data_IF_960777475392
#
_entry.id   IF_960777475392
#
_cell.length_a   1.000
_cell.length_b   1.000
_cell.length_c   1.000
_cell.angle_alpha   90.00
_cell.angle_beta   90.00
_cell.angle_gamma   90.00
#
_symmetry.space_group_name_H-M   'P 1'
#
loop_
_entity.id
_entity.type
_entity.pdbx_description
1 polymer ?
#
# COMPACT_ATOMS: atom_id res chain seq x y z
N UNK A 1 14.29 37.47 -5.54
CA UNK A 1 13.39 36.74 -7.27
C UNK A 1 11.75 36.45 -7.13
N UNK A 2 11.36 36.80 -7.80
CA UNK A 2 9.93 35.89 -7.58
C UNK A 2 10.19 34.51 -7.08
N UNK A 3 9.28 34.16 -6.72
CA UNK A 3 8.74 33.12 -6.23
C UNK A 3 8.46 31.87 -7.56
N UNK A 4 8.66 30.50 -7.80
CA UNK A 4 7.92 29.92 -8.65
C UNK A 4 6.57 29.47 -8.09
N UNK A 5 5.90 29.33 -8.57
CA UNK A 5 4.11 28.79 -8.30
C UNK A 5 4.09 27.47 -8.66
N UNK A 6 3.70 26.48 -8.02
CA UNK A 6 3.58 25.27 -8.40
C UNK A 6 2.31 24.42 -7.47
N UNK A 7 2.30 23.79 -8.82
CA UNK A 7 0.54 22.72 -8.83
C UNK A 7 1.22 21.54 -8.64
N UNK A 8 1.13 20.56 -6.90
CA UNK A 8 1.25 19.23 -7.14
C UNK A 8 0.52 18.85 -7.46
N UNK A 9 -0.04 17.29 -8.13
CA UNK A 9 -0.83 16.85 -8.66
C UNK A 9 -0.62 15.64 -8.05
N UNK A 10 -1.84 15.49 -7.33
CA UNK A 10 -1.96 14.39 -6.10
C UNK A 10 -2.31 15.13 -4.75
N UNK A 11 -3.39 14.60 -3.72
CA UNK A 11 -3.60 15.27 -2.59
C UNK A 11 -3.80 14.05 -1.78
N UNK A 12 -2.80 12.46 -1.54
CA UNK A 12 -3.38 11.97 -0.52
C UNK A 12 -2.33 11.17 0.13
N UNK A 13 -1.16 11.08 -0.49
CA UNK A 13 0.45 10.81 0.20
C UNK A 13 1.85 11.16 -0.40
N UNK A 14 2.44 10.58 -1.39
CA UNK A 14 3.42 11.24 -2.15
C UNK A 14 3.32 12.70 -2.07
N UNK A 15 2.42 13.01 -2.34
CA UNK A 15 1.91 14.65 -3.05
C UNK A 15 2.26 15.62 -1.43
N UNK A 16 1.58 15.13 -0.51
CA UNK A 16 2.05 15.91 1.03
C UNK A 16 3.32 15.64 1.15
N UNK A 17 3.89 14.26 1.35
CA UNK A 17 5.28 14.06 1.31
C UNK A 17 6.00 15.12 0.77
N UNK A 18 5.61 15.15 -0.79
CA UNK A 18 6.91 15.96 -1.55
C UNK A 18 6.49 17.32 -1.04
N UNK A 19 5.63 17.86 -0.56
CA UNK A 19 5.21 19.29 -0.10
C UNK A 19 6.34 19.50 1.16
N UNK A 20 6.06 18.22 1.90
CA UNK A 20 5.95 18.71 3.62
C UNK A 20 7.68 18.86 3.41
N UNK A 21 8.68 17.84 2.43
CA UNK A 21 9.84 17.53 2.20
C UNK A 21 10.33 18.24 1.44
N UNK A 22 10.08 18.92 0.22
CA UNK A 22 10.47 19.86 -0.59
C UNK A 22 10.30 21.38 -0.93
N UNK A 23 9.08 21.66 -0.23
CA UNK A 23 8.68 22.40 -0.63
C UNK A 23 8.27 23.51 0.73
N UNK A 24 7.58 22.76 1.78
CA UNK A 24 7.21 23.70 2.81
C UNK A 24 7.59 24.82 3.52
N UNK A 25 9.33 24.34 3.93
CA UNK A 25 9.99 25.55 3.96
C UNK A 25 10.90 26.25 2.88
N UNK A 26 10.87 25.84 1.33
CA UNK A 26 11.35 26.50 0.45
C UNK A 26 10.72 27.91 0.22
N UNK A 27 11.73 28.93 0.30
CA UNK A 27 11.16 30.42 -0.33
C UNK A 27 11.51 30.63 -1.34
N UNK A 28 12.24 29.16 -2.41
CA UNK A 28 12.12 30.03 -3.82
C UNK A 28 10.99 29.25 -4.54
N UNK A 29 9.86 28.68 -3.93
CA UNK A 29 8.90 28.48 -4.66
C UNK A 29 7.29 28.80 -3.44
N UNK A 30 6.30 28.62 -4.59
CA UNK A 30 5.02 28.81 -3.95
C UNK A 30 4.39 27.74 -4.38
N UNK A 31 3.36 26.73 -3.35
CA UNK A 31 2.87 25.71 -3.89
C UNK A 31 1.29 26.30 -4.31
N UNK A 32 0.63 27.02 -4.95
CA UNK A 32 -0.42 27.08 -5.10
C UNK A 32 -1.52 26.47 -5.11
N UNK A 33 -1.54 24.98 -5.35
CA UNK A 33 -2.71 24.34 -4.98
C UNK A 33 -2.03 22.69 -5.49
N UNK A 34 -3.20 22.15 -4.51
CA UNK A 34 -2.79 20.33 -5.24
C UNK A 34 -3.74 20.02 -5.55
N UNK A 35 -4.09 18.79 -6.53
CA UNK A 35 -4.88 18.24 -7.06
C UNK A 35 -5.74 16.67 -7.26
N UNK A 36 -6.46 16.87 -7.09
CA UNK A 36 -7.15 14.92 -6.80
C UNK A 36 -8.03 14.64 -7.65
N UNK A 37 -7.94 13.29 -7.95
CA UNK A 37 -8.54 12.32 -8.72
C UNK A 37 -8.78 10.65 -8.15
N UNK A 38 -7.89 10.53 -7.39
CA UNK A 38 -7.78 8.84 -7.31
C UNK A 38 -9.05 8.73 -5.71
N UNK A 39 -9.41 10.33 -4.87
CA UNK A 39 -9.89 10.01 -3.52
C UNK A 39 -10.79 10.92 -3.43
N UNK A 40 -12.16 10.28 -3.23
CA UNK A 40 -13.27 10.72 -3.59
C UNK A 40 -13.24 12.05 -2.28
N UNK A 41 -14.27 12.53 -2.31
CA UNK A 41 -14.96 13.82 -1.44
C UNK A 41 -13.24 14.52 -1.45
N UNK A 42 -12.13 14.52 -1.55
CA UNK A 42 -10.67 15.62 -1.30
C UNK A 42 -11.26 17.06 -1.85
N UNK A 43 -11.87 17.00 -3.43
CA UNK A 43 -12.23 18.27 -4.14
C UNK A 43 -12.92 19.09 -3.52
N UNK A 44 -12.42 20.51 -3.22
CA UNK A 44 -12.80 21.65 -2.59
C UNK A 44 -12.38 21.41 -1.15
N UNK A 45 -11.59 20.23 -0.67
CA UNK A 45 -10.93 20.41 0.63
C UNK A 45 -9.52 21.49 0.50
N UNK A 46 -8.84 21.60 1.55
CA UNK A 46 -7.76 22.38 2.11
C UNK A 46 -6.43 21.44 2.69
N UNK A 47 -5.62 21.52 2.47
CA UNK A 47 -4.74 21.52 3.53
C UNK A 47 -4.21 21.93 4.12
N UNK A 48 -4.08 22.05 5.14
CA UNK A 48 -4.68 22.86 6.77
C UNK A 48 -3.45 24.18 6.89
N UNK A 49 -3.62 24.84 7.08
CA UNK A 49 -2.37 25.92 7.87
C UNK A 49 -1.26 25.23 8.39
N UNK A 50 -2.03 24.37 9.25
CA UNK A 50 -1.33 23.78 10.63
C UNK A 50 -0.21 22.93 10.50
N UNK A 51 -0.24 22.24 9.60
CA UNK A 51 0.23 21.50 8.51
C UNK A 51 1.30 22.09 7.23
N UNK A 52 0.49 23.00 6.85
CA UNK A 52 1.49 23.81 5.89
C UNK A 52 2.63 24.75 6.06
N UNK A 53 2.75 24.94 7.42
CA UNK A 53 3.52 25.91 8.04
C UNK A 53 3.53 27.34 7.58
N UNK A 54 4.28 28.04 8.13
CA UNK A 54 4.73 29.45 8.32
C UNK A 54 4.47 30.45 6.82
N UNK A 55 5.03 29.32 5.73
CA UNK A 55 4.81 30.23 4.52
C UNK A 55 3.74 30.10 4.17
N UNK A 56 2.94 29.36 4.11
CA UNK A 56 1.51 29.04 3.74
C UNK A 56 -0.37 29.38 5.00
N UNK A 57 0.01 30.56 5.76
CA UNK A 57 -1.03 30.77 6.70
C UNK A 57 -2.09 30.85 6.29
N UNK A 58 -2.66 30.30 5.33
CA UNK A 58 -4.13 29.99 4.40
C UNK A 58 -4.27 28.36 4.62
N UNK A 59 -3.48 27.89 4.48
CA UNK A 59 -3.36 26.45 3.96
C UNK A 59 -2.89 26.51 2.62
N UNK A 60 -3.64 25.07 1.69
CA UNK A 60 -2.83 25.24 0.21
C UNK A 60 -4.91 24.81 0.10
N UNK A 61 -5.34 25.10 -1.41
CA UNK A 61 -6.40 24.35 -1.86
C UNK A 61 -6.24 23.37 -2.47
N UNK A 62 -7.47 22.29 -2.50
CA UNK A 62 -7.19 20.47 -3.28
C UNK A 62 -8.01 21.56 -4.59
N UNK A 63 -8.07 20.80 -5.59
CA UNK A 63 -8.72 21.56 -6.94
C UNK A 63 -9.08 19.73 -7.39
N UNK A 64 -9.98 19.72 -7.84
CA UNK A 64 -10.24 18.64 -9.40
C UNK A 64 -9.22 18.63 -10.52
N UNK A 65 -8.35 17.27 -10.84
CA UNK A 65 -7.18 17.39 -11.50
C UNK A 65 -7.93 17.99 -12.87
N UNK A 66 -9.02 17.68 -13.66
CA UNK A 66 -9.85 17.78 -14.56
C UNK A 66 -9.94 19.86 -15.03
N UNK A 67 -9.74 20.50 -13.64
CA UNK A 67 -9.61 21.66 -13.81
C UNK A 67 -8.05 22.17 -14.42
N UNK A 68 -7.01 21.62 -14.30
CA UNK A 68 -5.76 21.62 -14.06
C UNK A 68 -5.07 22.42 -15.48
N UNK A 69 -5.61 22.46 -16.31
CA UNK A 69 -5.22 23.42 -17.93
C UNK A 69 -5.59 24.97 -17.13
N UNK A 70 -6.69 24.87 -16.55
CA UNK A 70 -7.32 26.16 -16.52
C UNK A 70 -6.17 26.67 -15.31
N UNK A 71 -6.09 26.05 -13.78
CA UNK A 71 -5.31 26.59 -13.28
C UNK A 71 -4.10 26.70 -13.28
N UNK A 72 -3.47 26.47 -14.03
CA UNK A 72 -1.96 26.73 -14.84
C UNK A 72 -2.22 27.87 -15.13
N UNK A 73 -2.86 28.67 -16.30
CA UNK A 73 -3.11 29.70 -16.37
C UNK A 73 -3.29 30.78 -15.65
N UNK A 74 -4.38 30.48 -14.54
CA UNK A 74 -5.14 31.02 -13.95
C UNK A 74 -4.26 31.85 -12.58
N UNK A 75 -3.46 30.79 -11.71
CA UNK A 75 -2.77 30.74 -10.76
C UNK A 75 -1.20 31.06 -11.33
N UNK A 76 -1.05 31.41 -12.72
CA UNK A 76 0.36 31.62 -13.64
C UNK A 76 1.86 30.99 -12.50
N UNK A 77 1.45 29.27 -13.10
CA UNK A 77 1.74 28.36 -12.79
C UNK A 77 3.26 28.04 -13.59
N UNK A 78 4.66 27.86 -12.75
CA UNK A 78 6.01 27.64 -13.68
C UNK A 78 6.18 25.95 -14.01
N UNK A 79 5.43 25.57 -12.53
CA UNK A 79 5.86 24.06 -12.89
C UNK A 79 4.71 23.15 -11.70
N UNK A 80 4.56 22.17 -12.79
CA UNK A 80 3.35 21.42 -12.19
C UNK A 80 4.25 19.71 -11.74
N UNK A 81 4.04 18.71 -10.41
CA UNK A 81 4.60 18.14 -9.89
C UNK A 81 4.05 16.94 -10.05
N UNK A 82 4.25 15.60 -10.64
CA UNK A 82 3.31 14.72 -10.32
C UNK A 82 3.51 14.29 -8.98
N UNK A 83 2.68 13.58 -8.54
CA UNK A 83 2.84 12.44 -7.35
C UNK A 83 1.75 11.29 -7.27
N UNK A 84 1.44 11.43 -8.08
CA UNK A 84 0.51 9.68 -7.99
C UNK A 84 1.63 8.65 -8.07
N UNK A 85 1.07 7.06 -7.82
CA UNK A 85 1.40 5.89 -7.37
C UNK A 85 0.65 4.98 -8.28
N UNK A 86 1.26 3.77 -8.36
CA UNK A 86 0.71 3.24 -9.44
C UNK A 86 -0.15 3.11 -10.64
N UNK A 87 0.66 4.22 -11.74
CA UNK A 87 0.34 4.91 -12.67
C UNK A 87 1.08 4.29 -14.18
N UNK A 88 0.54 4.01 -15.41
CA UNK A 88 1.13 3.44 -16.77
C UNK A 88 2.20 4.59 -17.18
N UNK A 89 3.30 4.53 -17.88
CA UNK A 89 4.02 5.45 -17.70
C UNK A 89 3.27 6.05 -18.99
N UNK A 90 2.44 5.46 -19.97
CA UNK A 90 1.72 6.08 -20.67
C UNK A 90 0.90 7.01 -20.24
N UNK A 91 -0.09 7.31 -19.07
CA UNK A 91 -1.05 8.25 -18.38
C UNK A 91 -0.19 9.49 -17.39
N UNK A 92 1.55 8.91 -17.43
CA UNK A 92 1.96 9.90 -16.66
C UNK A 92 2.36 11.07 -17.64
N UNK A 93 3.28 10.34 -18.59
CA UNK A 93 3.01 11.25 -20.27
C UNK A 93 1.86 11.87 -20.73
N UNK A 94 0.78 11.42 -20.54
CA UNK A 94 -0.70 11.75 -21.17
C UNK A 94 -0.30 13.29 -19.96
N UNK A 95 -0.41 13.41 -18.92
CA UNK A 95 -0.51 14.11 -17.85
C UNK A 95 0.63 15.07 -18.28
N UNK A 96 1.84 14.80 -18.29
CA UNK A 96 2.99 15.55 -19.06
C UNK A 96 2.74 16.79 -20.24
N UNK A 97 1.97 15.87 -21.20
CA UNK A 97 1.60 16.63 -22.21
C UNK A 97 0.47 17.65 -21.84
N UNK A 98 -0.52 17.40 -21.05
CA UNK A 98 -1.67 18.13 -20.56
C UNK A 98 -1.24 19.13 -19.72
N UNK A 99 0.15 19.27 -19.34
CA UNK A 99 0.46 20.33 -18.41
C UNK A 99 1.70 20.86 -19.49
N UNK A 100 2.31 20.41 -20.36
CA UNK A 100 3.10 21.12 -21.53
C UNK A 100 2.18 22.10 -22.17
N UNK A 101 1.14 21.55 -22.56
CA UNK A 101 0.65 22.67 -23.74
C UNK A 101 -0.29 23.90 -22.56
N UNK A 102 -0.73 23.45 -21.63
CA UNK A 102 -0.88 24.72 -20.79
C UNK A 102 -0.01 25.80 -20.24
N UNK A 103 1.33 25.63 -20.73
CA UNK A 103 2.51 26.75 -20.28
C UNK A 103 3.12 26.49 -19.23
N UNK A 104 3.19 24.85 -18.50
CA UNK A 104 3.88 24.96 -16.99
C UNK A 104 4.87 23.61 -17.39
N UNK A 105 5.58 23.53 -16.43
CA UNK A 105 7.31 22.53 -16.67
C UNK A 105 6.09 21.28 -16.09
N UNK A 106 6.60 19.95 -16.77
CA UNK A 106 6.36 18.77 -15.69
C UNK A 106 7.62 18.08 -14.96
N UNK A 107 7.38 17.57 -13.57
CA UNK A 107 8.25 17.15 -13.14
C UNK A 107 7.92 16.21 -12.25
N UNK A 108 9.23 15.27 -12.12
CA UNK A 108 8.93 14.23 -11.13
C UNK A 108 10.12 14.48 -9.99
N UNK A 109 9.98 14.12 -8.89
CA UNK A 109 10.80 14.17 -7.54
C UNK A 109 11.33 12.80 -7.41
N UNK A 110 12.84 12.68 -7.51
CA UNK A 110 13.23 11.35 -7.36
C UNK A 110 13.79 11.27 -5.75
N UNK A 111 13.58 10.33 -5.55
CA UNK A 111 14.37 9.06 -3.77
C UNK A 111 14.90 10.58 -3.39
N UNK A 112 16.16 10.71 -3.94
CA UNK A 112 17.46 11.90 -2.75
C UNK A 112 16.52 13.01 -2.73
N UNK A 113 15.82 13.42 -3.18
CA UNK A 113 14.92 14.90 -2.56
C UNK A 113 13.78 15.20 -1.73
N UNK A 114 14.05 13.54 -1.67
CA UNK A 114 12.05 13.71 -0.64
C UNK A 114 12.40 12.78 0.75
N UNK A 115 13.33 11.52 0.43
CA UNK A 115 13.79 10.82 1.41
C UNK A 115 14.27 11.21 2.63
N UNK A 116 13.70 11.15 3.90
CA UNK A 116 14.23 11.29 5.22
C UNK A 116 15.01 10.16 5.69
N UNK A 117 15.97 10.65 6.52
CA UNK A 117 17.23 9.47 7.59
C UNK A 117 16.43 9.33 8.59
N UNK A 118 16.86 8.24 8.81
CA UNK A 118 16.13 7.45 9.78
C UNK A 118 17.53 7.55 11.17
N UNK A 119 17.73 7.26 12.32
CA UNK A 119 18.49 7.58 13.62
C UNK A 119 18.26 5.79 13.82
N UNK A 120 17.79 5.30 12.59
CA UNK A 120 17.64 3.59 13.48
C UNK A 120 17.43 2.84 12.01
N UNK A 121 17.67 1.36 11.95
CA UNK A 121 18.17 1.10 10.39
C UNK A 121 16.64 1.27 10.62
N UNK A 122 16.40 1.15 8.86
CA UNK A 122 15.40 1.54 8.04
C UNK A 122 15.38 0.16 6.91
N UNK A 123 14.11 -0.63 7.36
CA UNK A 123 14.04 -2.02 5.78
C UNK A 123 12.73 -1.29 5.04
N UNK A 124 12.99 -1.15 3.85
CA UNK A 124 11.78 -0.81 2.94
C UNK A 124 11.24 -2.08 2.33
N UNK A 125 10.02 -2.15 2.41
CA UNK A 125 9.25 -3.35 1.61
C UNK A 125 8.36 -2.33 0.61
N UNK A 126 8.49 -2.74 -0.82
CA UNK A 126 7.78 -1.98 -2.14
C UNK A 126 7.47 -3.14 -2.95
N UNK A 127 6.58 -2.42 -3.84
CA UNK A 127 6.04 -3.30 -5.01
C UNK A 127 6.07 -2.62 -6.47
N UNK A 128 6.05 -3.29 -7.27
CA UNK A 128 5.87 -2.62 -8.68
C UNK A 128 4.54 -2.04 -9.19
N UNK A 129 3.54 -3.30 -8.62
CA UNK A 129 1.87 -3.25 -8.77
C UNK A 129 1.44 -3.93 -7.36
N UNK A 130 0.17 -2.88 -7.29
CA UNK A 130 -1.02 -3.54 -6.00
C UNK A 130 -1.29 -5.08 -6.12
N UNK A 131 -1.07 -5.71 -5.23
CA UNK A 131 -1.35 -7.25 -5.37
C UNK A 131 -0.51 -8.37 -5.66
N UNK A 132 0.54 -7.75 -5.18
CA UNK A 132 2.28 -8.30 -6.15
C UNK A 132 2.26 -9.69 -4.77
N UNK A 133 1.50 -8.91 -3.50
CA UNK A 133 2.19 -9.28 -1.72
C UNK A 133 2.86 -8.75 -1.28
N UNK A 134 2.73 -7.45 -1.30
CA UNK A 134 3.82 -6.67 -0.46
C UNK A 134 3.63 -7.03 0.77
N UNK A 135 2.22 -7.20 1.51
CA UNK A 135 1.96 -7.40 2.87
C UNK A 135 2.27 -8.69 3.44
N UNK A 136 2.11 -9.45 2.70
CA UNK A 136 2.61 -11.08 3.18
C UNK A 136 4.42 -11.30 3.11
N UNK A 137 5.04 -9.81 2.32
CA UNK A 137 6.52 -9.79 2.62
C UNK A 137 7.04 -9.04 3.70
N UNK A 138 6.30 -8.16 4.17
CA UNK A 138 6.55 -7.57 5.17
C UNK A 138 5.91 -8.08 6.38
N UNK A 139 5.09 -8.69 6.56
CA UNK A 139 4.70 -9.64 7.54
C UNK A 139 6.02 -10.39 8.46
N UNK A 140 6.70 -11.05 6.88
CA UNK A 140 7.56 -12.48 7.22
C UNK A 140 9.12 -11.17 7.36
N UNK A 141 8.87 -10.44 7.22
CA UNK A 141 10.14 -9.48 7.20
C UNK A 141 10.18 -8.91 8.97
N UNK A 142 8.81 -8.39 9.46
CA UNK A 142 8.33 -8.48 10.60
C UNK A 142 8.96 -10.34 11.57
N UNK A 143 8.27 -10.64 11.34
CA UNK A 143 8.36 -12.33 12.17
C UNK A 143 9.43 -12.81 12.60
N UNK A 144 10.42 -12.51 11.22
CA UNK A 144 12.08 -12.97 11.63
C UNK A 144 12.54 -11.88 12.24
N UNK A 145 12.33 -10.76 12.18
CA UNK A 145 13.10 -9.95 13.33
C UNK A 145 12.51 -10.21 14.46
N UNK A 146 11.08 -10.25 14.86
CA UNK A 146 10.64 -10.84 16.12
C UNK A 146 11.32 -12.12 16.81
N UNK A 147 11.42 -12.36 15.99
CA UNK A 147 12.33 -13.95 16.36
C UNK A 147 13.78 -13.54 16.48
N UNK A 148 14.33 -12.76 16.90
CA UNK A 148 15.54 -12.40 17.37
C UNK A 148 15.32 -11.08 18.06
N UNK A 149 14.43 -11.36 18.73
CA UNK A 149 13.56 -9.71 19.94
C UNK A 149 13.88 -8.45 19.71
N UNK A 150 14.17 -8.47 18.39
CA UNK A 150 13.87 -6.67 17.44
C UNK A 150 12.47 -6.21 18.09
N UNK A 151 12.76 -4.86 18.24
CA UNK A 151 11.46 -4.23 18.00
C UNK A 151 11.15 -3.52 16.85
N UNK A 152 9.98 -4.38 16.34
CA UNK A 152 9.85 -3.64 14.78
C UNK A 152 8.81 -2.57 15.24
N UNK A 153 8.52 -0.91 14.33
CA UNK A 153 7.97 0.10 13.97
C UNK A 153 7.42 -0.34 12.60
N UNK A 154 6.14 -0.39 12.23
CA UNK A 154 5.84 -0.58 10.70
C UNK A 154 5.28 1.02 10.68
N UNK A 155 5.86 1.60 9.40
CA UNK A 155 5.20 2.56 8.83
C UNK A 155 4.15 3.12 7.66
N UNK A 156 3.42 3.13 7.66
CA UNK A 156 2.11 3.14 6.53
C UNK A 156 1.91 4.65 5.94
N UNK A 157 0.89 3.97 4.95
CA UNK A 157 0.75 5.74 4.49
C UNK A 157 -1.05 5.67 5.42
N UNK A 158 -1.82 6.58 5.44
CA UNK A 158 -3.11 6.72 5.77
C UNK A 158 -4.19 6.87 4.81
N UNK A 159 -5.30 6.90 4.75
CA UNK A 159 -6.45 7.51 3.96
C UNK A 159 -6.55 8.77 4.24
N UNK A 160 -6.43 9.57 3.75
CA UNK A 160 -6.64 11.06 4.10
C UNK A 160 -8.04 11.94 3.73
N UNK A 161 -9.07 10.72 4.30
CA UNK A 161 -10.49 11.13 4.32
C UNK A 161 -11.07 11.75 5.54
N UNK A 162 -10.26 12.05 6.49
CA UNK A 162 -10.86 12.42 7.95
C UNK A 162 -10.09 13.93 7.73
N UNK A 163 -9.80 14.18 8.99
CA UNK A 163 -9.75 15.74 9.77
C UNK A 163 -8.03 15.47 9.44
N UNK A 164 -7.06 15.80 8.76
CA UNK A 164 -5.69 16.35 8.32
C UNK A 164 -4.96 15.99 9.72
N UNK A 165 -5.27 17.49 10.30
CA UNK A 165 -4.32 17.83 11.23
C UNK A 165 -4.74 16.55 12.46
N UNK A 166 -6.01 15.98 12.78
CA UNK A 166 -5.77 15.06 14.11
C UNK A 166 -5.25 13.52 13.32
N UNK A 167 -5.15 13.12 11.40
CA UNK A 167 -4.61 12.43 11.06
C UNK A 167 -2.66 12.75 10.86
N UNK A 168 -1.67 13.57 11.61
CA UNK A 168 -0.73 14.16 11.46
C UNK A 168 0.55 13.19 12.03
N UNK A 169 0.12 12.47 13.19
CA UNK A 169 0.77 11.18 13.62
C UNK A 169 -0.18 10.08 14.25
N UNK A 170 -0.44 9.12 13.55
CA UNK A 170 -1.06 8.54 14.34
C UNK A 170 -0.57 6.93 14.80
N UNK A 171 -0.80 6.47 16.19
CA UNK A 171 0.09 5.38 16.55
C UNK A 171 -1.02 4.03 16.92
N UNK A 172 -0.75 2.89 16.66
CA UNK A 172 -1.91 1.67 16.58
C UNK A 172 -0.60 0.48 17.26
N UNK A 173 -1.02 0.45 18.50
CA UNK A 173 -0.91 -0.93 19.36
C UNK A 173 -1.59 -1.44 19.45
N UNK A 174 -2.78 -1.33 19.41
CA UNK A 174 -4.01 -2.37 19.66
C UNK A 174 -5.45 -2.52 18.40
N UNK A 175 -5.85 -2.96 18.40
CA UNK A 175 -7.22 -3.43 17.32
C UNK A 175 -7.76 -2.27 18.28
N UNK A 176 -8.45 -1.62 19.22
CA UNK A 176 -9.21 -0.52 19.73
C UNK A 176 -8.63 0.41 19.08
N UNK A 177 -7.41 0.77 18.87
CA UNK A 177 -6.50 2.25 18.53
C UNK A 177 -7.42 2.78 16.81
N UNK A 178 -7.35 1.38 16.27
CA UNK A 178 -8.44 1.24 14.78
C UNK A 178 -9.84 2.01 15.13
N UNK A 179 -10.38 1.47 15.86
CA UNK A 179 -11.09 2.15 16.07
C UNK A 179 -11.64 3.48 16.43
N UNK A 180 -10.29 3.93 17.60
CA UNK A 180 -10.48 5.38 17.94
C UNK A 180 -9.82 6.42 17.18
N UNK A 181 -9.11 5.85 16.14
CA UNK A 181 -8.44 7.06 15.08
C UNK A 181 -10.18 6.69 13.78
N UNK A 182 -10.86 6.33 14.34
CA UNK A 182 -12.02 6.22 12.80
C UNK A 182 -11.21 5.25 11.63
N UNK A 183 -11.05 4.08 11.64
CA UNK A 183 -9.81 4.04 10.27
C UNK A 183 -11.01 3.69 9.62
N UNK A 184 -10.74 3.43 8.10
CA UNK A 184 -11.66 3.09 7.15
C UNK A 184 -11.55 1.85 7.24
N UNK A 185 -11.96 1.08 6.35
CA UNK A 185 -11.67 -0.57 5.73
C UNK A 185 -10.40 -0.42 5.26
N UNK A 186 -10.18 0.15 4.53
CA UNK A 186 -9.01 0.26 3.69
C UNK A 186 -7.49 0.46 4.53
N UNK A 187 -7.62 1.12 5.34
CA UNK A 187 -6.63 1.33 6.91
C UNK A 187 -6.66 0.47 7.24
N UNK A 188 -8.00 -0.25 7.81
CA UNK A 188 -7.51 -1.62 8.63
C UNK A 188 -7.46 -2.81 8.18
N UNK A 189 -7.42 -3.03 6.87
CA UNK A 189 -6.89 -4.02 5.79
C UNK A 189 -5.71 -3.62 6.04
N UNK A 190 -4.73 -2.68 6.18
CA UNK A 190 -3.18 -2.27 5.90
C UNK A 190 -2.99 -2.54 7.63
N UNK A 191 -3.89 -1.91 8.68
CA UNK A 191 -2.87 -1.83 10.15
C UNK A 191 -3.27 -3.25 10.76
N UNK A 192 -4.66 -3.72 10.76
CA UNK A 192 -5.20 -5.09 11.53
C UNK A 192 -4.22 -6.40 11.42
N UNK A 193 -3.68 -6.42 10.16
CA UNK A 193 -2.81 -7.79 10.12
C UNK A 193 -1.54 -7.82 10.93
N UNK A 194 -0.82 -6.18 11.47
CA UNK A 194 0.28 -5.85 12.38
C UNK A 194 0.13 -5.83 13.39
N UNK A 195 -1.34 -5.06 14.02
CA UNK A 195 -1.41 -5.00 15.36
C UNK A 195 -2.27 -6.28 16.00
N UNK A 196 -3.15 -6.87 14.89
CA UNK A 196 -3.53 -8.33 15.37
C UNK A 196 -2.19 -9.50 15.99
N UNK A 197 -0.84 -9.19 15.41
CA UNK A 197 -0.03 -10.07 15.77
C UNK A 197 0.62 -9.62 16.78
N UNK A 198 0.41 -8.21 17.61
CA UNK A 198 1.12 -7.62 18.49
C UNK A 198 2.44 -6.56 18.10
N UNK A 199 2.40 -6.35 17.00
CA UNK A 199 3.46 -4.86 16.25
C UNK A 199 2.44 -3.91 16.19
N UNK A 200 3.50 -2.45 16.58
CA UNK A 200 3.03 -1.70 16.43
C UNK A 200 2.78 -0.66 14.95
N UNK A 201 2.04 0.05 14.53
CA UNK A 201 1.85 0.54 13.38
C UNK A 201 1.86 2.17 13.67
N UNK A 202 2.43 3.29 12.86
CA UNK A 202 2.62 3.89 12.84
C UNK A 202 2.11 4.81 11.15
N UNK A 203 1.08 5.56 11.30
CA UNK A 203 0.44 6.27 9.98
C UNK A 203 0.04 7.84 9.57
N UNK A 204 0.19 8.42 8.64
CA UNK A 204 -0.01 9.93 9.16
C UNK A 204 0.07 10.37 8.40
N UNK A 205 -0.46 12.07 8.27
CA UNK A 205 0.33 13.28 7.03
C UNK A 205 2.05 13.31 7.16
N UNK A 206 2.52 13.90 8.24
CA UNK A 206 3.55 13.87 8.02
C UNK A 206 4.79 13.15 8.49
N UNK A 207 5.46 12.63 7.62
CA UNK A 207 6.45 11.18 7.87
C UNK A 207 7.86 11.93 8.82
N UNK A 208 7.77 13.43 8.79
CA UNK A 208 9.07 13.55 9.96
C UNK A 208 8.60 13.67 10.95
N UNK A 209 7.91 13.59 11.57
CA UNK A 209 6.98 13.69 13.14
C UNK A 209 6.52 12.64 12.87
N UNK A 210 6.17 11.50 12.23
CA UNK A 210 6.03 10.01 12.50
C UNK A 210 7.18 9.65 12.69
N UNK A 211 8.43 9.98 11.87
CA UNK A 211 9.36 9.17 12.17
C UNK A 211 9.80 9.48 13.36
N UNK A 212 9.98 10.73 13.73
CA UNK A 212 10.33 11.41 14.98
C UNK A 212 9.47 10.65 16.49
N UNK A 213 9.17 10.17 16.53
CA UNK A 213 7.85 9.39 17.01
C UNK A 213 8.18 7.99 17.06
N UNK A 214 8.30 7.55 15.79
CA UNK A 214 8.33 6.53 15.91
C UNK A 214 10.03 5.89 16.27
N UNK A 215 11.05 6.18 16.17
CA UNK A 215 12.14 6.42 16.95
C UNK A 215 12.31 6.22 18.51
N UNK A 216 11.28 7.03 19.28
CA UNK A 216 10.88 6.91 20.34
C UNK A 216 9.91 6.40 21.18
N UNK A 217 9.36 5.80 20.58
CA UNK A 217 8.41 4.30 20.80
C UNK A 217 8.32 4.22 22.41
N UNK A 218 7.73 4.25 22.94
CA UNK A 218 7.95 4.14 24.39
C UNK A 218 7.76 2.10 24.52
N UNK A 219 7.46 1.97 23.74
CA UNK A 219 7.43 -0.15 23.65
C UNK A 219 8.71 -0.25 22.96
N UNK A 220 9.69 0.50 22.17
CA UNK A 220 10.82 0.47 22.25
C UNK A 220 11.20 0.68 20.43
N UNK A 221 12.37 0.74 19.95
CA UNK A 221 12.14 0.90 18.35
C UNK A 221 13.46 0.62 18.07
N UNK A 222 13.99 -0.82 17.46
CA UNK A 222 14.94 -1.21 16.69
C UNK A 222 15.22 -1.50 15.83
N UNK A 223 14.53 -1.33 14.90
CA UNK A 223 14.10 -1.27 13.37
C UNK A 223 12.91 -0.54 12.83
N UNK A 224 13.04 0.48 12.12
CA UNK A 224 11.72 0.41 11.14
C UNK A 224 11.73 0.24 10.09
N UNK A 225 10.46 -0.26 9.59
CA UNK A 225 10.15 -0.97 8.62
C UNK A 225 9.18 0.22 8.04
N UNK A 226 9.42 0.62 6.56
CA UNK A 226 8.58 0.95 5.93
C UNK A 226 8.00 0.33 5.10
N UNK A 227 6.45 0.28 5.05
CA UNK A 227 5.47 -0.93 4.13
C UNK A 227 4.39 -0.01 3.71
N UNK A 228 4.79 0.84 3.00
CA UNK A 228 4.18 2.36 2.20
C UNK A 228 3.27 1.86 1.45
N UNK A 229 2.08 2.13 1.24
CA UNK A 229 1.12 2.11 0.55
C UNK A 229 1.42 1.85 -1.68
N UNK A 230 0.41 1.81 -2.04
CA UNK A 230 0.12 1.99 -3.58
C UNK A 230 1.32 1.96 -4.14
N UNK A 231 2.36 1.20 -4.08
CA UNK A 231 3.73 1.05 -4.94
C UNK A 231 4.39 1.91 -5.23
N UNK A 232 4.70 2.92 -3.65
CA UNK A 232 5.72 4.09 -3.86
C UNK A 232 6.87 3.93 -3.29
N UNK A 233 7.86 4.62 -3.96
CA UNK A 233 8.98 4.16 -3.40
C UNK A 233 9.34 4.86 -1.86
N UNK A 234 10.00 4.20 -1.15
CA UNK A 234 10.03 4.88 0.59
C UNK A 234 10.58 6.13 0.51
N UNK A 235 9.35 6.44 1.73
CA UNK A 235 9.82 7.64 2.24
C UNK A 235 11.03 8.34 3.34
N UNK A 236 11.40 7.07 3.51
CA UNK A 236 13.08 7.04 4.40
C UNK A 236 14.20 6.35 3.47
N UNK A 237 15.20 6.81 4.03
CA UNK A 237 15.89 6.17 3.35
C UNK A 237 16.55 4.94 3.68
N UNK A 238 16.39 3.72 3.04
CA UNK A 238 16.09 2.42 3.21
C UNK A 238 17.80 1.82 3.58
N UNK A 239 18.31 0.93 4.52
CA UNK A 239 19.37 0.00 4.58
C UNK A 239 19.15 -1.04 4.02
N UNK A 240 18.05 -1.43 3.97
CA UNK A 240 17.92 -2.69 2.97
C UNK A 240 16.48 -2.42 2.49
N UNK A 241 16.59 -2.45 1.08
CA UNK A 241 15.34 -2.03 -0.20
C UNK A 241 14.88 -3.85 -0.33
N UNK A 242 13.84 -3.82 -0.29
CA UNK A 242 12.75 -5.16 -0.62
C UNK A 242 12.10 -4.96 -1.94
N UNK A 243 11.88 -5.05 -3.24
CA UNK A 243 10.72 -4.69 -4.04
C UNK A 243 10.35 -6.15 -4.46
N UNK A 244 8.97 -6.08 -4.37
CA UNK A 244 8.05 -7.40 -4.37
C UNK A 244 7.72 -7.17 -5.76
N UNK A 245 7.70 -8.42 -6.74
CA UNK A 245 7.26 -8.45 -8.24
C UNK A 245 5.85 -9.69 -8.38
N UNK A 246 5.92 -9.38 -9.43
CA UNK A 246 4.16 -10.89 -9.98
C UNK A 246 4.42 -11.06 -11.24
N UNK A 247 4.99 -12.31 -11.39
CA UNK A 247 4.96 -12.83 -12.60
C UNK A 247 3.35 -13.26 -13.32
N UNK A 248 2.60 -13.21 -12.69
CA UNK A 248 1.20 -12.63 -13.83
C UNK A 248 0.74 -11.81 -14.34
N UNK A 249 2.12 -10.62 -14.07
CA UNK A 249 2.14 -9.33 -14.92
C UNK A 249 3.29 -8.98 -15.47
N UNK A 250 3.61 -9.85 -16.24
CA UNK A 250 5.07 -9.76 -16.87
C UNK A 250 5.10 -8.44 -17.90
N UNK A 251 6.49 -7.78 -17.36
CA UNK A 251 6.29 -6.49 -18.10
C UNK A 251 6.08 -5.07 -17.60
N UNK A 252 5.06 -5.42 -15.98
CA UNK A 252 4.54 -4.16 -15.37
C UNK A 252 5.81 -3.64 -14.78
N UNK A 253 6.29 -4.28 -13.98
CA UNK A 253 7.79 -3.99 -13.37
C UNK A 253 8.70 -2.90 -14.13
N UNK A 254 8.63 -2.77 -15.61
CA UNK A 254 8.93 -1.86 -16.44
C UNK A 254 8.35 -0.91 -17.17
N UNK A 255 6.98 -0.33 -16.40
CA UNK A 255 6.09 0.33 -17.33
C UNK A 255 4.83 0.91 -16.74
N UNK A 256 5.39 0.74 -15.30
CA UNK A 256 4.45 1.83 -14.12
C UNK A 256 5.74 2.35 -13.56
N UNK A 257 4.68 3.40 -12.97
CA UNK A 257 5.27 4.60 -11.93
C UNK A 257 4.47 4.60 -10.37
N UNK A 258 5.59 4.73 -9.29
CA UNK A 258 6.75 4.60 -9.30
C UNK A 258 7.46 3.13 -9.20
N UNK A 259 7.00 2.13 -9.76
CA UNK A 259 7.05 0.44 -9.20
C UNK A 259 8.58 0.46 -9.80
N UNK A 260 9.28 1.13 -11.17
CA UNK A 260 9.98 0.57 -12.15
C UNK A 260 10.97 1.14 -11.17
N UNK A 261 10.93 2.39 -10.66
CA UNK A 261 12.08 3.20 -9.51
C UNK A 261 12.28 2.38 -7.98
N UNK A 262 11.11 1.87 -7.80
CA UNK A 262 11.32 1.06 -6.55
C UNK A 262 12.12 -0.79 -7.09
N UNK A 263 12.29 -1.36 -8.17
CA UNK A 263 12.98 -1.91 -8.77
C UNK A 263 14.65 -1.34 -8.80
N UNK A 264 14.55 -0.39 -9.59
CA UNK A 264 15.87 -0.02 -9.93
C UNK A 264 16.58 0.41 -8.40
N UNK A 265 16.19 0.87 -7.73
CA UNK A 265 17.03 0.98 -6.21
C UNK A 265 17.09 0.05 -5.45
N UNK A 266 16.12 -1.46 -5.67
CA UNK A 266 16.17 -2.77 -4.82
C UNK A 266 17.52 -3.14 -5.06
N UNK A 267 17.84 -3.78 -3.11
CA UNK A 267 18.70 -4.77 -2.98
C UNK A 267 18.34 -6.10 -2.93
N UNK A 268 17.05 -6.17 -2.77
CA UNK A 268 16.39 -7.62 -2.71
C UNK A 268 15.07 -7.75 -3.71
N UNK A 269 15.25 -8.32 -4.67
CA UNK A 269 13.70 -8.28 -5.60
C UNK A 269 13.47 -9.91 -5.68
N UNK A 270 11.59 -9.61 -5.01
CA UNK A 270 11.06 -11.19 -4.85
C UNK A 270 10.11 -10.74 -5.79
N UNK A 271 9.94 -12.20 -6.54
CA UNK A 271 9.15 -12.80 -7.39
C UNK A 271 8.03 -14.00 -6.51
N UNK A 272 6.95 -13.18 -6.36
CA UNK A 272 5.99 -13.66 -5.68
C UNK A 272 5.09 -14.63 -6.71
N UNK A 273 4.40 -15.63 -6.09
CA UNK A 273 3.28 -15.99 -7.09
C UNK A 273 4.08 -17.66 -7.93
N UNK A 274 5.25 -17.66 -8.30
CA UNK A 274 5.82 -18.60 -8.92
C UNK A 274 4.62 -19.56 -9.02
N UNK A 275 4.24 -20.20 -8.25
CA UNK A 275 3.55 -21.40 -8.01
C UNK A 275 2.52 -21.91 -8.87
N UNK A 276 1.79 -20.29 -9.23
CA UNK A 276 0.60 -20.18 -9.81
C UNK A 276 0.92 -19.18 -11.22
N UNK A 277 2.06 -18.89 -11.60
CA UNK A 277 2.56 -18.38 -13.05
C UNK A 277 3.08 -19.17 -14.06
N UNK A 278 2.96 -19.10 -15.44
CA UNK A 278 4.16 -19.85 -16.07
C UNK A 278 4.98 -19.60 -15.76
N UNK A 279 5.84 -20.74 -16.04
CA UNK A 279 8.16 -20.39 -16.54
C UNK A 279 8.20 -19.83 -17.20
N UNK A 280 7.75 -18.88 -18.24
CA UNK A 280 7.90 -18.40 -19.08
C UNK A 280 7.56 -16.77 -18.77
N UNK A 281 6.54 -16.52 -17.90
CA UNK A 281 6.27 -15.57 -17.17
C UNK A 281 7.30 -15.19 -15.85
N UNK A 282 7.84 -16.32 -15.67
CA UNK A 282 8.79 -16.06 -14.52
C UNK A 282 10.36 -15.75 -15.23
N UNK A 283 10.47 -16.31 -16.36
CA UNK A 283 11.90 -15.98 -17.14
C UNK A 283 11.50 -14.64 -17.35
N UNK A 284 10.62 -13.88 -18.07
CA UNK A 284 10.54 -12.59 -18.29
C UNK A 284 10.67 -11.63 -17.54
N UNK A 285 10.27 -11.84 -15.98
CA UNK A 285 10.07 -10.85 -15.08
C UNK A 285 11.75 -11.41 -14.54
N UNK A 286 12.39 -11.98 -14.48
CA UNK A 286 14.03 -12.38 -13.63
C UNK A 286 14.82 -11.83 -15.24
N UNK A 287 14.60 -11.42 -16.17
CA UNK A 287 15.55 -11.44 -17.48
C UNK A 287 14.90 -9.45 -17.04
N UNK A 288 14.30 -8.99 -16.78
CA UNK A 288 13.69 -7.65 -16.66
C UNK A 288 14.34 -6.96 -15.45
N UNK A 289 14.43 -7.95 -14.18
CA UNK A 289 15.54 -7.87 -12.56
C UNK A 289 16.78 -7.62 -13.13
N UNK A 290 17.24 -8.53 -13.96
CA UNK A 290 18.75 -8.45 -14.38
C UNK A 290 19.23 -7.17 -14.85
N UNK A 291 18.16 -7.15 -16.02
CA UNK A 291 18.21 -5.36 -16.68
C UNK A 291 17.75 -4.19 -15.99
N UNK A 292 17.40 -4.03 -15.13
CA UNK A 292 17.17 -2.74 -14.14
C UNK A 292 18.00 -3.12 -13.26
N UNK A 293 18.16 -4.08 -12.58
CA UNK A 293 18.71 -4.06 -11.05
C UNK A 293 20.25 -5.29 -11.32
N UNK A 294 20.92 -4.91 -11.66
CA UNK A 294 21.74 -5.92 -12.10
C UNK A 294 22.36 -6.78 -11.00
N UNK A 295 22.74 -5.70 -9.79
CA UNK A 295 23.16 -5.93 -8.63
C UNK A 295 22.22 -7.02 -7.66
N UNK A 296 20.83 -6.67 -7.33
CA UNK A 296 19.86 -7.01 -6.61
C UNK A 296 19.84 -8.42 -6.43
N UNK A 297 19.97 -9.02 -5.17
CA UNK A 297 19.71 -10.64 -4.93
C UNK A 297 18.39 -10.59 -5.45
N UNK A 298 18.04 -11.54 -6.01
CA UNK A 298 16.39 -12.72 -6.74
C UNK A 298 16.34 -13.48 -5.73
N UNK A 299 14.91 -13.40 -5.01
CA UNK A 299 14.37 -14.41 -4.49
C UNK A 299 13.27 -14.86 -5.34
N UNK A 300 12.63 -16.55 -5.29
CA UNK A 300 11.60 -16.76 -5.86
C UNK A 300 10.57 -17.06 -4.33
N UNK A 301 9.36 -16.83 -4.91
CA UNK A 301 8.74 -17.12 -3.59
C UNK A 301 7.09 -17.61 -3.85
N UNK A 302 6.18 -18.48 -3.52
CA UNK A 302 4.77 -18.63 -3.25
C UNK A 302 4.12 -17.50 -2.50
N UNK A 303 2.95 -17.79 -3.28
CA UNK A 303 1.63 -17.12 -2.03
C UNK A 303 1.30 -18.42 -1.95
N UNK A 304 1.49 -19.00 0.10
CA UNK A 304 1.18 -19.92 0.04
C UNK A 304 -0.19 -19.80 0.51
N UNK A 305 -1.60 -20.33 0.37
CA UNK A 305 -2.39 -20.41 1.12
C UNK A 305 -3.00 -21.66 1.90
N UNK A 306 -3.52 -20.75 3.03
CA UNK A 306 -4.48 -21.65 3.63
C UNK A 306 -5.32 -21.33 5.01
N UNK A 307 -6.25 -22.43 4.69
CA UNK A 307 -7.96 -21.83 4.29
C UNK A 307 -8.68 -22.51 6.15
N UNK A 308 -9.12 -21.55 7.05
CA UNK A 308 -9.70 -22.10 8.30
C UNK A 308 -10.39 -23.15 8.38
N UNK A 309 -11.83 -23.03 7.35
CA UNK A 309 -12.33 -24.00 7.06
C UNK A 309 -12.88 -24.90 5.86
N UNK A 310 -12.04 -25.31 5.19
CA UNK A 310 -11.82 -25.70 3.72
C UNK A 310 -13.25 -27.06 3.32
N UNK A 311 -13.81 -27.11 4.30
CA UNK A 311 -15.33 -28.12 4.82
C UNK A 311 -16.13 -26.96 3.90
N UNK A 312 -16.09 -26.26 4.37
CA UNK A 312 -17.11 -24.90 3.93
C UNK A 312 -17.13 -24.72 2.37
N UNK A 313 -15.76 -24.80 1.59
CA UNK A 313 -15.58 -24.82 0.18
C UNK A 313 -16.15 -26.20 -0.74
N UNK A 314 -15.69 -26.98 -0.27
CA UNK A 314 -15.37 -28.38 -1.20
C UNK A 314 -16.60 -28.80 -1.59
N UNK A 315 -17.18 -28.90 -2.72
CA UNK A 315 -18.45 -29.60 -3.31
C UNK A 315 -19.92 -28.46 -2.81
N UNK A 316 -19.29 -26.70 -2.38
CA UNK A 316 -20.14 -25.85 -2.24
C UNK A 316 -20.48 -25.34 -3.41
N UNK A 317 -21.48 -24.80 -3.43
CA UNK A 317 -21.67 -23.07 -4.13
C UNK A 317 -21.25 -22.14 -3.04
N UNK A 318 -20.61 -21.24 -3.49
CA UNK A 318 -19.05 -20.13 -2.86
C UNK A 318 -19.63 -18.54 -3.77
N UNK A 319 -19.65 -18.07 -1.96
CA UNK A 319 -19.57 -16.48 -2.93
C UNK A 319 -17.63 -16.43 -2.60
N UNK A 320 -17.42 -15.29 -3.28
CA UNK A 320 -16.03 -14.87 -3.10
C UNK A 320 -15.93 -13.60 -2.84
N UNK A 321 -15.39 -13.45 -1.39
CA UNK A 321 -15.04 -11.66 -1.44
C UNK A 321 -13.38 -11.26 -1.33
N UNK A 322 -13.29 -10.75 -2.24
CA UNK A 322 -11.46 -10.34 -2.41
C UNK A 322 -11.54 -9.32 -2.02
N UNK A 323 -9.86 -8.53 -1.78
CA UNK A 323 -9.43 -7.28 -1.38
C UNK A 323 -9.82 -6.75 -3.00
N UNK A 324 -10.59 -5.47 -1.87
CA UNK A 324 -10.95 -4.60 -2.87
C UNK A 324 -10.26 -3.91 -4.36
N UNK A 325 -9.16 -2.97 -3.51
CA UNK A 325 -7.73 -2.53 -3.99
C UNK A 325 -7.50 -3.64 -4.96
N UNK A 326 -6.98 -4.43 -4.75
CA UNK A 326 -6.33 -5.76 -5.41
C UNK A 326 -6.66 -5.53 -7.03
N UNK A 327 -8.72 -6.10 -6.54
CA UNK A 327 -9.30 -5.79 -7.93
C UNK A 327 -9.57 -4.82 -8.49
N UNK A 328 -9.66 -3.75 -8.00
CA UNK A 328 -9.73 -2.01 -9.02
C UNK A 328 -8.69 -1.65 -9.23
N UNK A 329 -7.99 -1.05 -8.08
CA UNK A 329 -6.56 -0.28 -8.86
C UNK A 329 -5.19 -1.60 -9.50
N UNK A 330 -5.46 -2.48 -8.94
CA UNK A 330 -4.27 -3.58 -9.35
C UNK A 330 -4.67 -4.11 -10.46
N UNK A 331 -5.84 -4.23 -10.76
CA UNK A 331 -6.83 -5.21 -12.03
C UNK A 331 -6.29 -6.54 -12.39
N UNK A 332 -6.66 -6.36 -10.89
CA UNK A 332 -6.40 -8.09 -10.54
C UNK A 332 -7.98 -9.06 -11.05
N UNK A 333 -7.84 -9.84 -11.92
CA UNK A 333 -9.39 -10.57 -12.07
C UNK A 333 -9.36 -11.80 -10.77
N UNK A 334 -8.57 -12.23 -9.69
CA UNK A 334 -8.81 -13.18 -8.92
C UNK A 334 -7.71 -13.05 -8.02
N UNK A 335 -8.32 -12.96 -6.70
CA UNK A 335 -7.26 -13.08 -5.33
C UNK A 335 -6.98 -14.16 -4.84
N UNK A 336 -6.72 -14.30 -3.38
CA UNK A 336 -6.66 -15.53 -2.70
C UNK A 336 -7.54 -16.56 -2.33
N UNK A 337 -9.01 -15.80 -2.13
CA UNK A 337 -10.71 -16.68 -2.16
C UNK A 337 -10.67 -17.30 -3.30
N UNK A 338 -10.51 -16.49 -4.31
CA UNK A 338 -10.59 -17.54 -5.90
C UNK A 338 -10.05 -18.92 -6.18
N UNK A 339 -8.15 -18.58 -5.67
CA UNK A 339 -7.79 -19.88 -6.24
C UNK A 339 -7.77 -20.86 -4.70
N UNK A 340 -8.15 -20.60 -3.49
CA UNK A 340 -8.75 -21.20 -2.72
C UNK A 340 -9.89 -21.97 -3.18
N UNK A 341 -10.68 -21.44 -3.61
CA UNK A 341 -12.29 -22.38 -4.34
C UNK A 341 -11.73 -23.72 -5.09
N UNK A 342 -10.95 -22.70 -6.09
CA UNK A 342 -10.79 -23.83 -6.98
C UNK A 342 -9.87 -25.07 -6.53
N UNK A 343 -8.72 -24.86 -5.70
CA UNK A 343 -8.10 -26.04 -5.28
C UNK A 343 -8.83 -26.96 -4.56
N UNK A 344 -9.51 -26.30 -3.86
CA UNK A 344 -10.82 -27.26 -2.34
C UNK A 344 -11.76 -27.50 -3.27
N UNK A 345 -12.39 -27.82 -4.48
CA UNK A 345 -12.81 -27.83 -5.52
C UNK A 345 -14.29 -27.57 -5.27
N UNK A 346 -14.69 -26.59 -5.10
CA UNK A 346 -16.01 -25.34 -5.00
C UNK A 346 -16.92 -26.38 -6.63
N UNK A 347 -18.04 -26.42 -5.63
CA UNK A 347 -18.96 -26.87 -7.10
C UNK A 347 -19.22 -25.54 -7.89
N UNK A 348 -19.48 -24.46 -7.85
CA UNK A 348 -19.51 -23.00 -8.03
C UNK A 348 -18.71 -22.14 -7.59
N UNK A 349 -18.38 -20.73 -7.96
CA UNK A 349 -18.22 -20.08 -7.62
C UNK A 349 -19.34 -18.79 -8.13
N UNK A 350 -20.02 -18.41 -7.19
CA UNK A 350 -21.26 -17.48 -7.43
C UNK A 350 -21.45 -15.76 -8.52
N UNK A 351 -21.67 -15.80 -9.38
CA UNK A 351 -21.65 -14.11 -10.16
C UNK A 351 -22.52 -13.40 -8.72
N UNK A 352 -22.01 -12.26 -8.19
CA UNK A 352 -22.36 -11.48 -7.54
C UNK A 352 -23.03 -10.37 -8.16
N UNK A 353 -22.53 -9.99 -9.15
CA UNK A 353 -23.72 -8.80 -9.90
C UNK A 353 -25.03 -8.98 -9.58
N UNK A 354 -26.04 -9.91 -9.94
CA UNK A 354 -26.86 -9.85 -10.20
C UNK A 354 -27.48 -9.46 -8.68
N UNK A 355 -26.84 -9.79 -7.45
CA UNK A 355 -27.12 -10.06 -6.18
C UNK A 355 -26.69 -7.97 -5.98
N UNK A 356 -25.70 -7.50 -6.29
CA UNK A 356 -25.13 -6.46 -6.17
C UNK A 356 -26.06 -5.20 -5.52
N UNK A 357 -26.18 -4.54 -4.99
CA UNK A 357 -26.78 -2.75 -4.84
C UNK A 357 -25.98 -1.96 -4.18
N UNK A 358 -26.43 -0.39 -4.76
CA UNK A 358 -25.84 0.72 -4.43
C UNK A 358 -24.62 0.82 -5.11
N UNK A 359 -24.13 1.33 -4.61
CA UNK A 359 -22.12 1.57 -5.03
C UNK A 359 -21.51 0.22 -5.28
N UNK A 360 -22.04 -0.83 -4.55
CA UNK A 360 -21.10 -2.28 -5.63
C UNK A 360 -21.68 -1.80 -7.00
N UNK A 361 -22.90 -1.84 -7.16
CA UNK A 361 -23.35 -1.77 -8.72
C UNK A 361 -22.56 -0.91 -9.66
N UNK A 362 -22.63 0.22 -9.06
CA UNK A 362 -21.22 1.90 -10.00
C UNK A 362 -20.02 0.96 -9.74
N UNK A 363 -19.48 -0.08 -9.15
CA UNK A 363 -18.27 -0.34 -8.94
C UNK A 363 -17.96 -1.74 -10.07
N UNK A 364 -18.57 -2.58 -10.56
CA UNK A 364 -19.43 -3.32 -11.55
C UNK A 364 -19.00 -2.58 -13.17
N UNK A 365 -20.27 -1.58 -12.87
CA UNK A 365 -19.74 -0.68 -14.06
C UNK A 365 -18.61 0.06 -14.43
N UNK A 366 -17.85 0.31 -13.09
CA UNK A 366 -17.02 1.34 -13.36
C UNK A 366 -15.11 0.38 -13.92
N UNK A 367 -15.54 -1.05 -13.42
CA UNK A 367 -14.76 -2.03 -13.58
C UNK A 367 -14.79 -3.20 -14.02
N UNK A 368 -15.03 -3.01 -15.54
CA UNK A 368 -15.77 -4.85 -15.99
C UNK A 368 -15.12 -5.43 -15.99
N UNK A 369 -13.95 -5.07 -15.63
CA UNK A 369 -13.08 -6.93 -15.64
C UNK A 369 -13.24 -7.85 -14.74
N UNK A 370 -13.72 -7.22 -13.63
CA UNK A 370 -14.02 -7.60 -12.33
C UNK A 370 -15.31 -8.86 -12.96
N UNK A 371 -15.38 -10.13 -12.88
CA UNK A 371 -16.28 -11.32 -12.84
C UNK A 371 -16.93 -11.51 -11.64
N UNK A 372 -16.65 -12.94 -11.43
CA UNK A 372 -17.61 -13.89 -10.26
C UNK A 372 -16.52 -14.04 -8.84
N UNK A 373 -16.22 -12.68 -8.80
CA UNK A 373 -15.99 -12.04 -7.51
C UNK A 373 -16.37 -10.50 -7.13
N UNK A 374 -16.49 -10.29 -5.57
CA UNK A 374 -17.01 -9.50 -4.96
C UNK A 374 -15.70 -8.60 -4.77
N UNK A 375 -15.47 -7.59 -4.78
CA UNK A 375 -14.49 -6.70 -4.26
C UNK A 375 -15.16 -6.31 -2.41
N UNK A 376 -14.37 -6.21 -1.31
CA UNK A 376 -14.53 -6.26 -0.72
C UNK A 376 -14.38 -4.59 -0.56
N UNK A 377 -15.43 -3.22 -0.55
CA UNK A 377 -15.29 -1.98 -0.64
C UNK A 377 -15.99 -1.60 0.81
N UNK A 378 -15.48 -0.62 1.32
CA UNK A 378 -16.21 -0.34 2.21
C UNK A 378 -15.18 1.39 2.99
N UNK A 379 -15.00 2.49 2.12
CA UNK A 379 -15.13 3.48 2.54
C UNK A 379 -15.55 4.43 3.44
N UNK A 380 -17.08 3.66 3.65
CA UNK A 380 -18.09 4.34 4.61
C UNK A 380 -19.37 3.51 4.86
N UNK A 381 -20.20 4.14 5.80
CA UNK A 381 -20.90 3.37 6.61
C UNK A 381 -22.03 2.67 5.29
N UNK A 382 -22.10 3.57 4.16
CA UNK A 382 -23.41 3.07 3.11
C UNK A 382 -22.62 1.93 2.44
N UNK A 383 -21.34 1.92 2.03
CA UNK A 383 -20.67 1.16 1.10
C UNK A 383 -20.77 -0.03 2.01
N UNK A 384 -20.66 -0.46 3.59
CA UNK A 384 -20.68 -1.04 4.36
C UNK A 384 -21.88 -1.92 4.22
N UNK A 385 -23.06 -1.00 4.50
CA UNK A 385 -24.12 -1.90 4.32
C UNK A 385 -24.53 -2.06 2.84
N UNK A 386 -24.23 -1.77 1.90
CA UNK A 386 -24.25 -2.34 0.47
C UNK A 386 -23.70 -3.67 0.54
N UNK A 387 -22.30 -3.66 0.93
CA UNK A 387 -21.49 -5.11 0.67
C UNK A 387 -22.60 -6.10 1.48
N UNK A 388 -22.95 -5.68 3.22
CA UNK A 388 -23.28 -6.66 3.64
C UNK A 388 -25.02 -7.48 2.95
N UNK A 389 -25.64 -6.41 2.54
CA UNK A 389 -26.97 -6.69 1.66
C UNK A 389 -26.65 -7.60 0.64
N UNK A 390 -25.57 -7.32 -0.20
CA UNK A 390 -25.17 -8.13 -1.31
C UNK A 390 -24.78 -9.07 -0.59
N UNK A 391 -24.04 -9.26 -0.15
CA UNK A 391 -23.45 -10.49 0.65
C UNK A 391 -24.42 -11.74 0.92
N UNK A 392 -25.37 -11.28 1.87
CA UNK A 392 -26.49 -11.52 2.22
C UNK A 392 -27.72 -12.12 1.32
N UNK A 393 -27.87 -11.26 0.11
CA UNK A 393 -28.90 -11.39 -1.04
C UNK A 393 -28.35 -12.80 -1.81
N UNK A 394 -26.91 -12.71 -1.88
CA UNK A 394 -26.49 -14.28 -2.61
C UNK A 394 -26.75 -15.08 -2.25
N UNK A 395 -27.35 -16.25 -3.61
CA UNK A 395 -27.63 -17.71 -3.24
C UNK A 395 -26.52 -18.61 -3.34
N UNK A 396 -25.83 -18.44 -2.13
CA UNK A 396 -24.91 -19.24 -1.88
C UNK A 396 -24.62 -20.25 -0.44
N UNK A 397 -24.00 -21.35 -0.21
CA UNK A 397 -24.57 -21.61 0.79
C UNK A 397 -23.07 -21.69 1.55
N UNK A 398 -21.86 -20.44 1.27
CA UNK A 398 -20.77 -20.34 1.99
C UNK A 398 -20.29 -19.01 1.17
N UNK A 399 -19.61 -18.47 2.57
CA UNK A 399 -18.86 -17.06 1.94
C UNK A 399 -17.44 -17.42 1.86
N UNK A 400 -16.35 -16.93 1.15
CA UNK A 400 -14.99 -17.11 0.83
C UNK A 400 -14.31 -15.91 1.20
N UNK A 401 -14.32 -15.46 2.04
CA UNK A 401 -13.39 -14.50 2.59
C UNK A 401 -11.74 -14.06 2.10
N UNK A 402 -10.92 -13.71 1.10
CA UNK A 402 -10.24 -13.54 0.68
C UNK A 402 -9.33 -12.38 1.13
N UNK A 403 -10.04 -11.05 1.75
CA UNK A 403 -9.41 -10.04 1.93
C UNK A 403 -8.54 -10.06 3.32
N UNK A 404 -7.75 -9.34 4.10
CA UNK A 404 -6.63 -9.23 4.83
C UNK A 404 -7.74 -9.53 6.21
N UNK A 405 -8.86 -8.59 6.43
CA UNK A 405 -9.51 -8.50 7.30
C UNK A 405 -10.39 -9.46 7.62
N UNK A 406 -10.78 -8.90 8.79
CA UNK A 406 -12.15 -10.29 9.44
C UNK A 406 -13.25 -9.26 8.85
N UNK A 407 -13.83 -9.35 7.83
CA UNK A 407 -15.43 -9.19 7.90
C UNK A 407 -16.51 -8.96 8.81
N UNK A 408 -16.36 -10.39 9.53
CA UNK A 408 -17.08 -10.75 10.36
C UNK A 408 -17.43 -10.14 11.90
N UNK A 409 -16.17 -8.96 12.39
CA UNK A 409 -16.11 -7.92 12.88
C UNK A 409 -16.96 -7.00 12.40
N UNK A 410 -17.27 -6.66 11.25
CA UNK A 410 -17.81 -5.33 10.52
C UNK A 410 -18.92 -5.46 10.05
N UNK A 411 -19.37 -6.58 9.93
CA UNK A 411 -20.33 -6.47 9.18
C UNK A 411 -21.43 -7.70 9.19
N UNK A 412 -22.55 -7.85 9.23
CA UNK A 412 -23.30 -9.34 9.63
C UNK A 412 -23.14 -9.76 8.39
N UNK A 413 -22.60 -11.39 8.55
CA UNK A 413 -22.76 -11.98 7.41
C UNK A 413 -23.98 -13.29 7.56
N UNK A 414 -25.21 -13.53 7.33
CA UNK A 414 -25.93 -14.60 7.46
C UNK A 414 -25.87 -15.91 7.11
N UNK A 415 -24.80 -16.89 6.70
CA UNK A 415 -24.15 -17.37 6.19
C UNK A 415 -22.96 -17.92 6.82
N UNK A 416 -22.56 -19.58 6.44
CA UNK A 416 -21.20 -20.42 7.14
C UNK A 416 -20.29 -19.63 6.07
N UNK A 417 -19.33 -18.83 6.86
CA UNK A 417 -18.25 -18.37 5.84
C UNK A 417 -16.85 -19.08 6.35
N UNK A 418 -15.99 -18.65 6.00
CA UNK A 418 -14.33 -18.88 5.86
C UNK A 418 -13.59 -18.25 5.30
N UNK A 419 -12.14 -18.22 6.03
CA UNK A 419 -11.08 -16.89 5.71
C UNK A 419 -9.96 -17.73 4.86
N UNK A 420 -9.59 -17.26 4.20
CA UNK A 420 -8.04 -17.55 3.35
C UNK A 420 -7.08 -16.55 3.87
N UNK A 421 -6.34 -17.06 4.38
CA UNK A 421 -4.70 -16.75 4.55
C UNK A 421 -3.62 -16.86 3.88
N UNK A 422 -3.19 -16.04 3.48
CA UNK A 422 -2.11 -16.32 3.01
C UNK A 422 -0.57 -15.43 2.81
N UNK A 423 0.23 -16.56 2.94
CA UNK A 423 1.86 -16.15 3.68
C UNK A 423 2.90 -15.99 2.37
N UNK A 424 3.77 -15.57 2.65
CA UNK A 424 5.61 -15.71 1.89
C UNK A 424 5.78 -17.22 2.12
N UNK A 425 6.27 -17.88 1.01
CA UNK A 425 6.81 -19.17 1.23
C UNK A 425 8.28 -19.10 0.20
N UNK A 426 9.13 -18.92 0.39
CA UNK A 426 10.23 -18.43 -0.36
C UNK A 426 10.76 -20.15 -0.70
N UNK A 427 11.50 -20.28 -1.98
CA UNK A 427 11.89 -21.60 -3.00
C UNK A 427 13.04 -21.30 -2.77
N UNK A 428 13.85 -22.12 -2.81
CA UNK A 428 14.85 -22.38 -2.50
C UNK A 428 16.23 -21.48 -1.67
N UNK A 429 17.37 -20.85 -2.19
CA UNK A 429 18.34 -19.84 -2.00
C UNK A 429 18.91 -19.12 -2.91
N UNK A 430 19.03 -17.82 -2.50
CA UNK A 430 18.91 -17.17 -1.55
C UNK A 430 17.67 -16.88 -1.20
N UNK A 431 17.21 -16.84 0.70
CA UNK A 431 16.21 -16.97 1.12
C UNK A 431 16.01 -15.39 1.66
N UNK A 432 14.93 -14.98 2.24
CA UNK A 432 15.36 -13.28 3.23
C UNK A 432 15.01 -13.86 4.38
N UNK A 433 15.25 -14.83 5.05
CA UNK A 433 15.31 -15.18 6.26
C UNK A 433 17.25 -15.12 6.71
N UNK A 434 17.88 -15.58 5.58
CA UNK A 434 19.39 -15.20 5.46
C UNK A 434 19.50 -13.95 5.36
N UNK A 435 19.16 -13.25 4.23
CA UNK A 435 19.42 -12.06 4.00
C UNK A 435 19.28 -10.53 5.44
N UNK A 436 17.97 -11.02 6.18
CA UNK A 436 17.78 -10.24 7.38
C UNK A 436 18.80 -11.06 8.31
N UNK A 437 19.54 -12.28 9.16
CA UNK A 437 20.36 -11.90 9.69
C UNK A 437 21.85 -11.29 9.12
N UNK A 438 22.14 -11.19 7.88
CA UNK A 438 23.39 -10.67 7.59
C UNK A 438 23.55 -9.14 8.33
N UNK A 439 22.04 -8.73 7.82
CA UNK A 439 21.13 -7.31 8.21
C UNK A 439 21.49 -7.02 9.74
N UNK A 440 20.90 -8.15 10.67
CA UNK A 440 20.69 -7.68 12.26
C UNK A 440 22.40 -7.90 12.91
N UNK A 441 23.76 -8.56 11.84
CA UNK A 441 24.59 -8.28 12.11
C UNK A 441 25.39 -7.33 12.06
N UNK A 442 25.40 -6.67 10.39
CA UNK A 442 25.60 -5.82 9.74
C UNK A 442 25.56 -4.44 10.75
N UNK A 443 24.07 -4.19 11.18
CA UNK A 443 23.46 -3.04 12.19
C UNK A 443 23.67 -3.32 13.31
N UNK A 444 24.90 -4.19 13.90
CA UNK A 444 24.94 -4.88 15.13
C UNK A 444 23.44 -4.85 16.27
N UNK A 445 22.45 -5.33 15.70
CA UNK A 445 21.40 -5.23 16.08
C UNK A 445 21.02 -6.39 17.79
N UNK A 446 21.82 -7.72 17.73
CA UNK A 446 22.32 -8.41 18.21
C UNK A 446 21.94 -8.20 20.01
N UNK A 447 20.97 -8.24 20.89
CA UNK A 447 21.09 -8.15 22.15
C UNK A 447 21.90 -9.12 22.60
N UNK A 448 22.59 -8.46 23.12
CA UNK A 448 23.41 -9.44 24.52
C UNK A 448 23.36 -10.08 25.54
N UNK A 449 22.47 -11.46 25.18
CA UNK A 449 21.76 -12.14 26.24
C UNK A 449 22.65 -11.61 27.60
N UNK A 450 21.87 -11.24 28.81
CA UNK A 450 22.20 -10.89 29.55
C UNK A 450 23.02 -12.05 30.19
N UNK A 451 24.09 -12.55 30.49
CA UNK A 451 24.84 -13.51 31.24
C UNK A 451 24.24 -13.68 32.52
N UNK A 452 23.48 -14.75 32.95
CA UNK A 452 22.93 -15.03 34.21
C UNK A 452 24.30 -15.49 34.61
N UNK A 453 24.87 -14.65 35.37
CA UNK A 453 25.99 -15.41 36.02
C UNK A 453 25.20 -16.26 37.98
N UNK A 454 25.08 -17.02 37.43
CA UNK A 454 24.83 -18.31 38.57
C UNK A 454 25.92 -17.52 39.68
N UNK A 455 25.68 -16.87 40.50
CA UNK A 455 27.02 -17.05 41.61
C UNK A 455 26.37 -17.94 42.70
N UNK A 456 27.53 -19.13 42.57
CA UNK A 456 27.15 -20.42 43.81
C UNK A 456 27.22 -19.86 45.02
#
# INVERSE_FOLDING_TARGET
>A
MNKKNIIIIGAAGRDFHNFNTYYRNNEEYQVVAFTATQIPDIDGRQYPSELAGALYPEGIPIFSQDQLPELIKELQVDECVFAYSDISYEDVMRVGAIVNAAGANFKLLGPNSTMLKSNKPVISVCAVRTGTGKSQTSRKVIETLLEHDLKVIAVRHPMPYGDLNAQRVQRFATVEDLRKHNCTIEEMEEYEPHVARGNIVYAGVDYADILAEAEKDPDGCDVILWDGGNNDFSFFKPDLAITVLDPHRPGHELKYYPGEVCLRTTDVAIINKVDSATEESVQIVENNIKLASPNSTIIKAESKITVEHPERIAGKRVLVVEDGPTLTHGEMKLGAGTVAAQRLGAKEIIDPRPFAVGTLTETYNKYQHIENVLPAMGYGEQQLKDLEETINNADCEAVIIGTPIDLSRIISINKPCTRVHYDLDEIGNPNLVDILKDFIQEHKLVKKTACVTQTN
#
